data_IF_914777714513
#
_entry.id   IF_914777714513
#
_cell.length_a   1.000
_cell.length_b   1.000
_cell.length_c   1.000
_cell.angle_alpha   90.00
_cell.angle_beta   90.00
_cell.angle_gamma   90.00
#
_symmetry.space_group_name_H-M   'P 1'
#
loop_
_entity.id
_entity.type
_entity.pdbx_description
1 polymer ?
#
# COMPACT_ATOMS: atom_id res chain seq x y z
N UNK A 1 42.89 55.41 6.21
CA UNK A 1 41.15 55.76 5.51
C UNK A 1 41.82 54.63 4.84
N UNK A 2 40.93 53.59 4.17
CA UNK A 2 39.42 52.67 4.56
C UNK A 2 39.60 51.86 4.79
N UNK A 3 39.01 51.40 5.70
CA UNK A 3 38.71 50.10 6.18
C UNK A 3 37.49 49.50 5.25
N UNK A 4 37.43 48.28 4.18
CA UNK A 4 36.21 47.52 4.03
C UNK A 4 36.12 46.39 4.40
N UNK A 5 35.35 46.10 5.13
CA UNK A 5 34.96 44.29 5.31
C UNK A 5 33.95 44.20 4.38
N UNK A 6 34.43 43.50 4.09
CA UNK A 6 33.29 42.25 3.10
C UNK A 6 32.71 40.41 3.86
N UNK A 7 31.77 40.88 4.51
CA UNK A 7 31.39 39.63 5.08
C UNK A 7 30.41 39.07 4.55
N UNK A 8 30.77 37.99 3.77
CA UNK A 8 29.55 37.11 2.53
C UNK A 8 29.36 36.12 3.40
N UNK A 9 28.05 36.51 3.85
CA UNK A 9 27.26 34.99 4.80
C UNK A 9 26.52 34.81 3.56
N UNK A 10 25.71 33.42 3.38
CA UNK A 10 24.52 32.74 2.28
C UNK A 10 25.42 31.77 1.72
N UNK A 11 24.73 30.24 1.70
CA UNK A 11 23.84 30.19 2.30
C UNK A 11 24.02 28.41 2.02
N UNK A 12 23.36 27.46 3.40
CA UNK A 12 23.29 25.71 3.38
C UNK A 12 22.15 25.71 2.59
N UNK A 13 22.18 24.96 1.20
CA UNK A 13 21.13 24.43 0.58
C UNK A 13 20.96 23.39 0.86
N UNK A 14 20.24 22.77 1.84
CA UNK A 14 19.44 21.80 2.17
C UNK A 14 18.52 21.36 1.33
N UNK A 15 19.04 20.50 0.62
CA UNK A 15 17.86 19.71 -0.37
C UNK A 15 17.19 18.99 -0.03
N UNK A 16 15.81 19.30 0.73
CA UNK A 16 14.72 18.32 1.24
C UNK A 16 14.73 17.92 -0.26
N UNK A 17 14.84 16.62 -0.68
CA UNK A 17 14.24 16.64 -2.02
C UNK A 17 12.46 15.65 -1.60
N UNK A 18 11.88 17.39 -1.80
CA UNK A 18 10.06 16.95 -1.70
C UNK A 18 9.42 16.18 -3.16
N UNK A 19 8.81 15.65 -2.84
CA UNK A 19 8.39 15.23 -4.37
C UNK A 19 7.56 15.91 -4.87
N UNK A 20 8.19 16.17 -6.19
CA UNK A 20 7.62 17.25 -7.20
C UNK A 20 6.45 17.69 -7.81
N UNK A 21 5.63 16.89 -7.89
CA UNK A 21 4.28 16.31 -8.49
C UNK A 21 3.04 16.21 -7.04
N UNK A 22 1.91 16.76 -7.38
CA UNK A 22 0.77 16.79 -6.32
C UNK A 22 0.34 15.20 -6.53
N UNK A 23 0.95 14.12 -7.77
CA UNK A 23 0.03 13.15 -7.62
C UNK A 23 1.45 12.28 -6.96
N UNK A 24 2.38 12.74 -6.81
CA UNK A 24 3.58 11.77 -6.12
C UNK A 24 3.58 12.29 -4.08
N UNK A 25 2.70 13.33 -4.31
CA UNK A 25 2.55 13.64 -3.16
C UNK A 25 0.98 13.04 -2.71
N UNK A 26 -0.18 12.89 -2.94
CA UNK A 26 -1.08 12.18 -3.03
C UNK A 26 -1.11 10.73 -2.69
N UNK A 27 0.37 10.14 -3.33
CA UNK A 27 0.56 8.82 -3.22
C UNK A 27 1.86 8.61 -2.25
N UNK A 28 2.51 9.49 -1.90
CA UNK A 28 2.94 9.07 -0.27
C UNK A 28 2.45 9.32 0.66
N UNK A 29 1.29 10.08 0.60
CA UNK A 29 0.48 10.21 1.22
C UNK A 29 -0.55 8.58 1.94
N UNK A 30 -1.32 8.19 0.18
CA UNK A 30 -1.65 6.87 0.25
C UNK A 30 -0.54 5.84 0.92
N UNK A 31 0.55 5.89 0.87
CA UNK A 31 1.57 4.61 1.11
C UNK A 31 1.29 4.84 3.38
N UNK A 32 1.98 5.94 3.10
CA UNK A 32 1.98 6.31 4.95
C UNK A 32 0.56 6.36 5.11
N UNK A 33 -0.57 6.16 4.24
CA UNK A 33 -1.53 5.64 5.05
C UNK A 33 -1.77 4.14 5.43
N UNK A 34 -1.16 3.10 4.74
CA UNK A 34 -0.91 2.03 5.24
C UNK A 34 0.30 1.81 6.49
N UNK A 35 1.43 3.06 6.66
CA UNK A 35 2.16 2.22 7.70
C UNK A 35 1.65 3.09 8.84
N UNK A 36 0.97 3.88 8.92
CA UNK A 36 0.02 4.21 10.24
C UNK A 36 -0.94 3.76 10.86
N UNK A 37 -1.82 2.69 9.72
CA UNK A 37 -3.48 1.84 9.74
C UNK A 37 -3.20 1.10 11.17
N UNK A 38 -4.25 1.82 12.18
CA UNK A 38 -3.91 0.76 13.46
C UNK A 38 -4.73 -0.55 13.01
N UNK A 39 -5.45 -0.60 11.85
CA UNK A 39 -5.39 -1.93 11.72
C UNK A 39 -4.45 -3.22 11.10
N UNK A 40 -3.46 -2.60 10.50
CA UNK A 40 -2.20 -3.06 10.27
C UNK A 40 -1.53 -3.87 11.08
N UNK A 41 -1.48 -5.01 11.32
CA UNK A 41 -0.60 -6.12 12.09
C UNK A 41 0.65 -6.44 11.99
N UNK A 42 1.23 -7.48 12.61
CA UNK A 42 2.72 -8.06 12.11
C UNK A 42 2.51 -8.52 10.76
N UNK A 43 4.17 -7.81 10.32
CA UNK A 43 4.07 -8.67 9.02
C UNK A 43 4.78 -9.90 9.29
N UNK A 44 4.38 -10.71 7.68
CA UNK A 44 4.01 -12.26 7.78
C UNK A 44 4.82 -12.42 6.18
N UNK A 45 5.68 -13.50 6.18
CA UNK A 45 6.22 -14.16 5.37
C UNK A 45 5.59 -14.42 3.79
N UNK A 46 4.46 -14.73 4.18
CA UNK A 46 3.67 -15.86 3.09
C UNK A 46 2.14 -15.85 3.46
N UNK A 47 1.14 -16.02 2.63
CA UNK A 47 -0.05 -16.10 2.46
C UNK A 47 -0.52 -17.29 2.01
N UNK A 48 -0.78 -18.46 2.16
CA UNK A 48 -0.99 -19.53 1.81
C UNK A 48 -2.39 -19.78 1.20
N UNK A 49 -3.14 -19.86 0.01
CA UNK A 49 -4.17 -20.03 -0.64
C UNK A 49 -4.92 -21.16 -0.76
N UNK A 50 -5.62 -22.34 -0.61
CA UNK A 50 -6.06 -23.23 -0.70
C UNK A 50 -6.54 -23.62 -2.67
N UNK A 51 -6.90 -22.02 -3.47
CA UNK A 51 -6.53 -22.37 -4.63
C UNK A 51 -7.01 -21.29 -5.09
N UNK A 52 -7.33 -19.70 -4.52
CA UNK A 52 -6.82 -18.78 -4.93
C UNK A 52 -7.70 -17.94 -3.94
N UNK A 53 -7.64 -16.44 -4.09
CA UNK A 53 -7.66 -15.69 -3.43
C UNK A 53 -9.07 -15.73 -3.08
N UNK A 54 -9.93 -15.95 -1.89
CA UNK A 54 -11.12 -15.69 -1.27
C UNK A 54 -11.85 -14.19 -1.95
N UNK A 55 -11.12 -12.84 -1.93
CA UNK A 55 -11.52 -11.54 -2.48
C UNK A 55 -10.12 -10.64 -2.40
N UNK A 56 -10.60 -9.55 -2.20
CA UNK A 56 -9.80 -8.19 -2.13
C UNK A 56 -10.27 -7.29 -2.21
N UNK A 57 -10.10 -5.74 -1.22
CA UNK A 57 -10.04 -4.99 -1.38
C UNK A 57 -9.29 -3.76 -0.71
N UNK A 58 -9.68 -2.81 -0.58
CA UNK A 58 -8.65 -1.28 -0.60
C UNK A 58 -7.55 -1.33 -1.32
N UNK A 59 -8.00 -1.46 -2.84
CA UNK A 59 -7.11 -1.78 -3.49
C UNK A 59 -6.12 -0.11 -3.75
N UNK A 60 -4.90 0.02 -4.32
CA UNK A 60 -4.49 1.16 -4.26
C UNK A 60 -3.50 0.69 -5.61
N UNK A 61 -2.85 2.25 -5.76
CA UNK A 61 -1.73 1.50 -6.99
C UNK A 61 -0.12 0.99 -6.19
N UNK A 62 -0.41 0.81 -4.76
CA UNK A 62 1.09 -0.01 -4.23
C UNK A 62 0.74 -1.04 -3.23
N UNK A 63 -0.74 -1.10 -2.70
CA UNK A 63 -0.86 -1.85 -2.03
C UNK A 63 -2.80 -2.54 -1.87
N UNK A 64 -3.03 -3.59 -1.51
CA UNK A 64 -4.22 -4.33 -1.45
C UNK A 64 -4.07 -4.85 -0.19
N UNK A 65 -5.59 -5.45 0.21
CA UNK A 65 -5.96 -6.16 1.51
C UNK A 65 -6.42 -7.25 0.68
N UNK A 66 -5.77 -8.82 0.43
CA UNK A 66 -6.40 -10.14 0.09
C UNK A 66 -7.29 -10.43 1.53
N UNK A 67 -8.12 -11.62 0.86
CA UNK A 67 -9.49 -11.99 2.18
C UNK A 67 -8.29 -13.49 1.57
N UNK A 68 -8.25 -14.25 2.45
CA UNK A 68 -8.04 -15.77 2.80
C UNK A 68 -8.95 -16.40 3.99
N UNK A 69 -9.84 -17.18 3.13
CA UNK A 69 -11.27 -17.45 4.85
C UNK A 69 -11.58 -16.63 5.75
N UNK A 70 -11.48 -16.15 6.68
CA UNK A 70 -11.43 -15.68 7.87
C UNK A 70 -10.77 -14.27 7.87
N UNK A 71 -9.54 -14.37 7.68
CA UNK A 71 -8.53 -13.69 7.55
C UNK A 71 -7.90 -12.92 6.64
N UNK A 72 -7.46 -11.32 7.13
CA UNK A 72 -7.16 -10.54 5.87
C UNK A 72 -6.10 -10.11 6.08
N UNK A 73 -5.05 -10.08 4.83
CA UNK A 73 -3.61 -9.75 5.03
C UNK A 73 -3.20 -8.29 3.89
N UNK A 74 -2.61 -7.20 4.69
CA UNK A 74 -2.20 -6.40 3.71
C UNK A 74 -1.17 -6.75 2.93
N UNK A 75 -1.23 -6.64 1.56
CA UNK A 75 0.26 -6.84 0.97
C UNK A 75 0.60 -5.97 -0.04
N UNK A 76 1.63 -5.19 0.11
CA UNK A 76 2.67 -4.17 -0.52
C UNK A 76 3.19 -4.64 -1.63
N UNK A 77 3.14 -3.36 -3.06
CA UNK A 77 4.17 -3.94 -4.36
C UNK A 77 5.46 -2.93 -4.17
N UNK A 78 6.37 -3.47 -4.60
CA UNK A 78 7.88 -2.70 -4.44
C UNK A 78 8.09 -1.52 -5.47
N UNK A 79 7.11 -1.83 -6.21
CA UNK A 79 6.80 -0.32 -7.41
C UNK A 79 5.29 0.07 -7.49
N UNK A 80 5.63 1.13 -8.16
CA UNK A 80 3.99 1.10 -8.44
C UNK A 80 3.04 0.47 -9.25
N UNK A 81 2.32 0.37 -9.10
CA UNK A 81 1.06 -1.04 -10.12
C UNK A 81 -0.21 -0.30 -10.46
N UNK A 82 0.21 0.56 -11.96
CA UNK A 82 -1.22 0.94 -11.84
C UNK A 82 -2.59 -0.13 -11.96
N UNK A 83 -2.51 -0.80 -12.69
CA UNK A 83 -3.62 -1.77 -12.97
C UNK A 83 -4.28 -2.32 -11.30
N UNK A 84 -3.26 -1.98 -10.18
CA UNK A 84 -4.26 -2.56 -8.65
C UNK A 84 -4.87 -1.18 -8.13
N UNK A 85 -4.83 -0.25 -8.63
CA UNK A 85 -5.44 0.99 -7.67
C UNK A 85 -7.06 0.82 -8.30
N UNK A 86 -7.84 0.73 -9.81
CA UNK A 86 -8.73 0.39 -10.26
C UNK A 86 -9.01 -1.03 -10.74
N UNK A 87 -8.24 -2.44 -10.03
CA UNK A 87 -8.53 -3.42 -10.12
C UNK A 87 -10.35 -3.94 -9.61
N UNK A 88 -10.49 -4.45 -10.72
CA UNK A 88 -12.31 -5.11 -10.55
C UNK A 88 -11.72 -6.56 -10.60
N UNK A 89 -10.92 -6.87 -11.09
CA UNK A 89 -10.29 -8.45 -10.50
C UNK A 89 -8.55 -8.38 -10.18
N UNK A 90 -7.95 -9.63 -9.27
CA UNK A 90 -6.89 -9.36 -9.33
C UNK A 90 -6.33 -11.28 -8.90
N UNK A 91 -5.58 -11.18 -9.92
CA UNK A 91 -5.00 -12.83 -10.29
C UNK A 91 -3.68 -12.73 -9.12
N UNK A 92 -3.00 -13.64 -8.74
CA UNK A 92 -1.89 -13.75 -7.97
C UNK A 92 -0.93 -15.15 -8.98
N UNK A 93 0.17 -14.63 -9.20
CA UNK A 93 1.01 -15.65 -10.17
C UNK A 93 2.42 -16.06 -9.09
N UNK A 94 2.54 -16.56 -8.36
CA UNK A 94 2.98 -17.21 -7.34
C UNK A 94 3.75 -18.61 -7.73
N UNK A 95 5.32 -18.88 -7.09
CA UNK A 95 5.76 -20.08 -7.73
C UNK A 95 5.24 -21.33 -6.92
N UNK A 96 4.67 -21.06 -5.74
CA UNK A 96 4.04 -21.85 -5.11
C UNK A 96 2.37 -21.62 -4.69
N UNK A 97 1.83 -22.80 -3.71
CA UNK A 97 0.53 -22.43 -3.41
C UNK A 97 0.35 -21.04 -2.43
N UNK A 98 1.82 -20.86 -1.87
CA UNK A 98 1.17 -18.99 -1.29
C UNK A 98 1.97 -17.89 -1.54
N UNK A 99 1.53 -17.14 -1.97
CA UNK A 99 2.32 -15.75 -1.82
C UNK A 99 3.22 -15.41 -1.07
N UNK A 100 4.34 -14.89 -1.63
CA UNK A 100 5.42 -14.61 -1.22
C UNK A 100 6.20 -13.75 -1.39
N UNK A 101 7.44 -12.56 -0.75
CA UNK A 101 8.15 -11.72 -1.77
C UNK A 101 8.67 -11.57 -2.57
N UNK A 102 8.23 -11.16 -3.81
CA UNK A 102 8.97 -11.60 -5.30
C UNK A 102 7.98 -11.94 -5.73
N UNK A 103 6.83 -12.38 -5.69
CA UNK A 103 5.46 -13.36 -6.54
C UNK A 103 4.78 -11.75 -6.88
N UNK A 104 4.19 -12.42 -7.77
CA UNK A 104 3.55 -11.25 -8.91
C UNK A 104 1.67 -11.10 -8.28
N UNK A 105 1.25 -9.86 -8.50
CA UNK A 105 -0.44 -9.41 -8.06
C UNK A 105 -0.77 -9.10 -9.89
N UNK A 106 -1.56 -9.49 -10.43
CA UNK A 106 -2.25 -9.30 -11.48
C UNK A 106 -3.33 -8.52 -11.38
N UNK A 107 -3.76 -7.00 -11.36
CA UNK A 107 -4.65 -6.49 -10.63
C UNK A 107 -5.37 -6.37 -12.51
N UNK A 108 -6.29 -6.08 -12.87
CA UNK A 108 -7.45 -5.70 -14.09
C UNK A 108 -8.74 -5.02 -13.89
N UNK A 109 -8.43 -4.22 -14.57
CA UNK A 109 -9.95 -2.88 -14.49
C UNK A 109 -11.24 -3.42 -14.69
N UNK A 110 -11.28 -4.72 -15.46
CA UNK A 110 -12.45 -5.95 -15.60
C UNK A 110 -12.83 -6.63 -14.81
N UNK A 111 -14.13 -7.11 -14.85
CA UNK A 111 -14.68 -7.93 -14.04
C UNK A 111 -14.40 -9.62 -14.93
N UNK A 112 -14.57 -9.31 -16.41
CA UNK A 112 -14.84 -10.45 -16.98
C UNK A 112 -13.21 -11.19 -17.06
N UNK A 113 -12.39 -10.60 -16.94
CA UNK A 113 -10.94 -10.99 -17.13
C UNK A 113 -10.61 -10.94 -18.94
N UNK A 114 -9.43 -11.88 -19.38
CA UNK A 114 -8.53 -11.29 -20.72
C UNK A 114 -10.32 -10.93 -21.65
N UNK A 115 -10.22 -10.32 -22.35
CA UNK A 115 -10.95 -10.28 -23.32
C UNK A 115 -9.45 -10.47 -24.34
N UNK A 116 -10.01 -11.24 -25.89
CA UNK A 116 -8.05 -11.21 -26.63
C UNK A 116 -7.94 -9.82 -27.38
N UNK A 117 -8.51 -8.46 -26.96
CA UNK A 117 -7.89 -7.35 -27.62
C UNK A 117 -7.62 -6.19 -26.58
N UNK A 118 -7.37 -6.86 -25.21
CA UNK A 118 -7.00 -6.08 -24.41
C UNK A 118 -5.69 -5.76 -23.73
N UNK A 119 -5.23 -4.97 -23.30
CA UNK A 119 -4.17 -4.23 -22.57
C UNK A 119 -3.25 -5.10 -21.90
N UNK A 120 -2.46 -5.34 -22.43
CA UNK A 120 -0.85 -6.02 -21.75
C UNK A 120 -0.94 -5.82 -20.19
N UNK A 121 -1.55 -6.41 -18.97
CA UNK A 121 -1.31 -5.99 -18.08
C UNK A 121 -0.29 -6.30 -17.43
N UNK A 122 0.85 -5.24 -16.47
CA UNK A 122 1.66 -5.60 -15.69
C UNK A 122 1.71 -6.09 -14.66
N UNK A 123 2.54 -7.44 -14.14
CA UNK A 123 2.47 -8.36 -12.86
C UNK A 123 3.00 -6.97 -12.24
N UNK A 124 2.66 -7.31 -10.49
CA UNK A 124 3.13 -5.91 -9.52
C UNK A 124 3.90 -7.35 -8.51
N UNK A 125 5.17 -6.75 -8.12
CA UNK A 125 5.94 -7.62 -7.41
C UNK A 125 6.16 -7.31 -6.11
N UNK A 126 5.06 -8.41 -5.13
CA UNK A 126 5.14 -8.22 -3.93
C UNK A 126 6.25 -8.21 -3.02
N UNK A 127 6.31 -7.15 -2.10
CA UNK A 127 7.15 -6.02 -1.40
C UNK A 127 6.97 -6.89 0.02
N UNK A 128 6.00 -6.86 1.08
CA UNK A 128 5.46 -7.16 2.25
C UNK A 128 4.30 -7.57 1.85
N UNK A 129 4.39 -8.25 3.40
CA UNK A 129 2.57 -8.69 3.62
C UNK A 129 2.73 -8.70 5.25
N UNK A 130 1.34 -8.33 5.75
CA UNK A 130 1.15 -7.53 6.95
C UNK A 130 -0.44 -8.45 7.17
N UNK A 131 -0.45 -8.99 8.62
CA UNK A 131 -1.54 -9.14 8.79
C UNK A 131 -2.53 -7.83 8.83
N UNK A 132 -4.10 -7.85 8.96
CA UNK A 132 -4.77 -6.73 8.64
C UNK A 132 -6.16 -7.18 9.69
N UNK A 133 -6.33 -6.31 10.32
CA UNK A 133 -7.49 -6.18 11.37
C UNK A 133 -8.68 -5.46 10.69
N UNK A 134 -9.81 -5.72 10.14
CA UNK A 134 -10.33 -4.85 9.97
C UNK A 134 -11.08 -3.73 11.04
N UNK A 135 -11.50 -4.53 11.96
CA UNK A 135 -12.26 -3.83 13.42
C UNK A 135 -11.15 -3.34 14.24
N UNK A 136 -9.93 -3.19 13.93
CA UNK A 136 -9.15 -2.34 14.57
C UNK A 136 -9.41 -1.04 14.71
N UNK A 137 -10.22 -0.22 13.81
CA UNK A 137 -10.75 1.39 13.34
C UNK A 137 -11.79 1.34 14.26
N UNK A 138 -12.87 0.14 14.62
CA UNK A 138 -13.97 0.76 15.35
C UNK A 138 -13.68 0.76 16.65
N UNK A 139 -13.06 0.05 17.37
CA UNK A 139 -12.41 -0.07 18.62
C UNK A 139 -11.75 1.42 19.52
N UNK A 140 -11.23 2.00 18.36
CA UNK A 140 -10.19 3.52 18.34
C UNK A 140 -11.33 4.38 18.55
N UNK A 141 -12.08 4.26 18.38
CA UNK A 141 -13.36 5.53 18.42
C UNK A 141 -14.33 5.08 19.55
N UNK A 142 -14.46 4.00 20.48
CA UNK A 142 -15.28 3.83 21.43
C UNK A 142 -14.54 4.09 22.98
N UNK A 143 -13.23 4.31 22.68
CA UNK A 143 -12.41 4.71 24.22
C UNK A 143 -12.73 5.75 24.91
N UNK A 144 -13.09 6.60 24.48
CA UNK A 144 -13.05 8.26 24.94
C UNK A 144 -14.65 8.16 25.29
N UNK A 145 -15.67 7.48 25.72
CA UNK A 145 -16.78 7.76 25.81
C UNK A 145 -17.23 7.12 27.16
N UNK A 146 -16.44 6.32 28.08
CA UNK A 146 -17.19 5.72 29.56
C UNK A 146 -16.19 6.19 30.30
N UNK A 147 -16.62 7.57 31.16
CA UNK A 147 -15.73 8.39 32.25
C UNK A 147 -16.57 9.41 32.25
N UNK A 148 -17.55 9.10 32.53
CA UNK A 148 -18.83 10.11 33.49
C UNK A 148 -20.21 9.63 33.50
N UNK A 149 -20.49 9.27 34.75
CA UNK A 149 -20.85 9.91 35.98
C UNK A 149 -20.77 8.40 36.96
N UNK A 150 -20.37 8.69 38.17
CA UNK A 150 -21.08 8.14 39.46
C UNK A 150 -21.75 8.96 40.15
#
# INVERSE_FOLDING_TARGET
MHKTAFAVMVFTLAACATATTPEERAEAEKVALFEDDPRRGAEVDKVCFSRTIDGFTNTTNRAVVISEGTKEYLVTTRSRCTDLDDAMSLAVDSFSSCLTRGDRLIGKDSVFGYNTAGTPSFPCHVDKIYEWDRKAKDESSESEADSSEG
#
